data_IF_562577232613
#
_entry.id   IF_562577232613
#
_cell.length_a   1.000
_cell.length_b   1.000
_cell.length_c   1.000
_cell.angle_alpha   90.00
_cell.angle_beta   90.00
_cell.angle_gamma   90.00
#
_symmetry.space_group_name_H-M   'P 1'
#
loop_
_entity.id
_entity.type
_entity.pdbx_description
1 polymer ?
#
# COMPACT_ATOMS: atom_id res chain seq x y z
N UNK A 1 0.53 -3.39 -5.84
CA UNK A 1 0.28 -3.46 -4.81
C UNK A 1 0.30 -4.98 -3.85
N UNK A 2 1.01 -6.35 -4.35
CA UNK A 2 1.35 -7.67 -4.14
C UNK A 2 2.11 -7.51 -2.72
N UNK A 3 3.02 -7.11 -3.12
CA UNK A 3 4.29 -6.83 -1.45
C UNK A 3 3.48 -6.53 -0.64
N UNK A 4 3.11 -5.32 -0.66
CA UNK A 4 2.54 -4.47 0.57
C UNK A 4 1.29 -5.80 1.07
N UNK A 5 0.50 -6.21 0.50
CA UNK A 5 -0.37 -7.58 0.86
C UNK A 5 0.12 -8.39 1.92
N UNK A 6 1.61 -8.74 1.12
CA UNK A 6 2.91 -10.21 1.51
C UNK A 6 3.72 -9.74 3.15
N UNK A 7 3.66 -8.37 3.00
CA UNK A 7 4.21 -7.72 4.59
C UNK A 7 2.60 -7.09 5.30
N UNK A 8 1.36 -7.10 5.34
CA UNK A 8 0.56 -7.38 5.83
C UNK A 8 0.44 -8.59 6.27
N UNK A 9 0.53 -9.61 5.55
CA UNK A 9 0.36 -11.18 6.20
C UNK A 9 1.59 -11.47 6.85
N UNK A 10 2.55 -11.02 6.66
CA UNK A 10 3.82 -11.36 7.13
C UNK A 10 3.59 -10.66 8.56
N UNK A 11 2.91 -9.32 8.71
CA UNK A 11 2.93 -8.68 10.42
C UNK A 11 1.60 -9.25 11.36
N UNK A 12 0.67 -9.69 10.33
CA UNK A 12 -0.51 -11.05 10.87
C UNK A 12 0.03 -12.25 11.57
N UNK A 13 0.88 -12.77 10.94
CA UNK A 13 1.88 -14.24 11.43
C UNK A 13 2.94 -13.67 12.69
N UNK A 14 3.05 -12.31 12.80
CA UNK A 14 4.12 -12.32 14.22
C UNK A 14 2.98 -11.59 15.04
N UNK A 15 2.13 -11.00 14.74
CA UNK A 15 1.05 -10.80 15.88
C UNK A 15 0.87 -12.08 16.58
N UNK A 16 0.17 -12.94 15.76
CA UNK A 16 -0.09 -14.60 16.09
C UNK A 16 1.16 -15.64 16.62
N UNK A 17 2.21 -14.82 16.85
CA UNK A 17 3.29 -15.56 17.36
C UNK A 17 3.95 -16.67 16.57
N UNK A 18 3.46 -16.52 14.83
CA UNK A 18 4.03 -17.87 13.80
C UNK A 18 5.09 -17.44 13.29
N UNK A 19 5.34 -16.27 13.28
CA UNK A 19 6.93 -15.81 12.59
C UNK A 19 7.47 -14.64 13.09
N UNK A 20 8.95 -14.74 13.64
CA UNK A 20 9.15 -13.35 14.26
C UNK A 20 9.89 -12.62 13.39
N UNK A 21 10.32 -13.07 11.84
CA UNK A 21 10.81 -12.15 10.97
C UNK A 21 10.14 -12.52 9.47
N UNK A 22 10.04 -11.80 8.32
CA UNK A 22 10.16 -11.53 7.51
C UNK A 22 10.63 -10.85 5.99
N UNK A 23 11.12 -11.80 5.09
CA UNK A 23 12.02 -11.03 4.21
C UNK A 23 10.97 -11.04 3.44
N UNK A 24 10.97 -9.85 2.42
CA UNK A 24 10.30 -10.03 1.08
C UNK A 24 10.91 -9.08 0.05
N UNK A 25 10.94 -9.32 -1.30
CA UNK A 25 11.66 -8.50 -2.57
C UNK A 25 10.24 -8.04 -3.26
N UNK A 26 10.28 -6.77 -3.68
CA UNK A 26 9.68 -5.96 -4.65
C UNK A 26 9.75 -6.99 -6.25
N UNK A 27 11.02 -7.08 -6.39
CA UNK A 27 11.54 -7.53 -7.62
C UNK A 27 10.87 -9.38 -7.91
N UNK A 28 11.41 -10.47 -6.61
CA UNK A 28 10.58 -11.64 -6.83
C UNK A 28 8.76 -11.33 -6.90
N UNK A 29 8.52 -10.47 -5.88
CA UNK A 29 6.57 -10.33 -5.99
C UNK A 29 6.54 -10.34 -7.42
N UNK A 30 7.46 -9.35 -8.20
CA UNK A 30 6.70 -9.19 -9.39
C UNK A 30 6.74 -10.33 -10.45
N UNK A 31 7.66 -11.08 -10.19
CA UNK A 31 8.12 -12.32 -11.08
C UNK A 31 6.93 -13.33 -10.83
N UNK A 32 6.78 -13.70 -9.59
CA UNK A 32 5.54 -14.19 -9.02
C UNK A 32 4.27 -13.59 -9.27
N UNK A 33 3.97 -12.66 -9.28
CA UNK A 33 2.68 -12.22 -10.00
C UNK A 33 2.88 -12.48 -11.72
N UNK A 34 3.42 -12.23 -12.04
CA UNK A 34 3.51 -12.54 -13.70
C UNK A 34 3.90 -13.88 -14.05
N UNK A 35 4.29 -14.78 -12.93
CA UNK A 35 3.61 -16.38 -13.99
C UNK A 35 2.35 -16.58 -13.18
N UNK A 36 1.79 -16.02 -11.64
CA UNK A 36 0.43 -16.26 -11.56
C UNK A 36 -0.27 -16.13 -13.08
N UNK A 37 0.00 -15.22 -13.89
CA UNK A 37 -0.72 -14.94 -14.63
C UNK A 37 -1.72 -13.36 -14.33
N UNK A 38 -2.63 -13.14 -15.38
CA UNK A 38 -3.82 -12.12 -15.58
C UNK A 38 -4.87 -12.69 -15.00
N UNK A 39 -5.15 -14.15 -15.06
CA UNK A 39 -6.10 -14.82 -14.58
C UNK A 39 -6.25 -14.33 -13.03
N UNK A 40 -6.89 -13.45 -12.05
CA UNK A 40 -7.22 -13.25 -10.80
C UNK A 40 -8.30 -14.47 -10.85
N UNK A 41 -8.40 -14.92 -9.38
CA UNK A 41 -9.08 -15.72 -9.17
C UNK A 41 -10.85 -15.08 -9.39
N UNK A 42 -11.66 -16.31 -9.95
CA UNK A 42 -12.92 -15.84 -10.95
C UNK A 42 -13.85 -15.93 -9.58
N UNK A 43 -13.68 -16.45 -8.38
CA UNK A 43 -14.55 -16.16 -7.20
C UNK A 43 -14.53 -14.95 -6.53
N UNK A 44 -13.27 -14.13 -6.77
CA UNK A 44 -13.08 -12.53 -5.99
C UNK A 44 -14.28 -12.19 -6.27
N UNK A 45 -14.86 -11.57 -5.20
CA UNK A 45 -15.90 -10.31 -5.74
C UNK A 45 -14.92 -9.70 -6.36
N UNK A 46 -16.13 -9.11 -7.04
CA UNK A 46 -15.85 -7.58 -7.92
C UNK A 46 -16.01 -6.41 -7.06
N UNK A 47 -14.30 -5.98 -7.08
CA UNK A 47 -14.35 -4.49 -6.27
C UNK A 47 -15.34 -3.56 -6.38
N UNK A 48 -16.19 -3.53 -5.92
CA UNK A 48 -17.05 -2.54 -5.61
C UNK A 48 -16.72 -1.16 -6.03
N UNK A 49 -17.57 0.21 -6.11
CA UNK A 49 -17.27 1.22 -6.41
C UNK A 49 -16.49 1.61 -4.84
N UNK A 50 -15.43 2.32 -4.56
CA UNK A 50 -14.61 2.40 -3.43
C UNK A 50 -14.80 3.69 -3.03
N UNK A 51 -16.11 3.29 -2.37
CA UNK A 51 -17.27 4.38 -1.63
C UNK A 51 -16.23 5.32 -0.70
N UNK A 52 -15.10 4.35 0.33
CA UNK A 52 -14.43 4.89 1.15
C UNK A 52 -12.95 5.67 0.74
N UNK A 53 -12.93 5.92 -0.46
CA UNK A 53 -11.72 7.01 -1.02
C UNK A 53 -12.11 8.22 -0.71
N UNK A 54 -10.84 9.02 -0.28
CA UNK A 54 -11.00 10.43 0.10
C UNK A 54 -10.59 11.55 -1.04
N UNK A 55 -11.49 12.50 -1.25
CA UNK A 55 -10.98 13.45 -2.58
C UNK A 55 -9.79 14.08 -1.14
N UNK A 56 -8.85 13.93 -2.91
CA UNK A 56 -7.66 14.81 -2.55
C UNK A 56 -7.11 15.28 -3.46
N UNK A 57 -6.19 16.89 -3.26
CA UNK A 57 -5.33 17.03 -4.23
C UNK A 57 -3.71 17.17 -4.12
N UNK A 58 -3.66 16.79 -5.76
CA UNK A 58 -2.02 16.66 -5.51
C UNK A 58 -1.41 17.77 -6.97
N UNK A 59 -0.28 17.29 -6.61
CA UNK A 59 0.53 18.10 -7.94
C UNK A 59 0.35 17.93 -9.27
N UNK A 60 -0.42 16.16 -9.12
CA UNK A 60 -1.05 16.08 -10.70
C UNK A 60 -2.50 16.25 -10.85
N UNK A 61 -3.10 17.19 -9.55
CA UNK A 61 -4.78 17.16 -9.98
C UNK A 61 -5.92 16.25 -8.95
N UNK A 62 -6.86 16.51 -9.15
CA UNK A 62 -7.72 15.86 -8.04
C UNK A 62 -7.49 14.58 -8.31
N UNK A 63 -7.60 13.45 -6.99
CA UNK A 63 -7.77 12.13 -7.16
C UNK A 63 -8.44 11.52 -5.98
N UNK A 64 -8.45 10.51 -6.09
CA UNK A 64 -9.25 9.54 -4.88
C UNK A 64 -8.02 8.74 -3.90
N UNK A 65 -7.88 9.10 -3.22
CA UNK A 65 -6.71 8.67 -2.05
C UNK A 65 -7.70 7.87 -1.53
N UNK A 66 -6.82 6.44 -0.94
CA UNK A 66 -7.36 5.22 0.44
C UNK A 66 -7.07 5.81 1.82
N UNK A 67 -7.92 5.76 2.42
CA UNK A 67 -7.49 6.48 4.23
C UNK A 67 -6.41 5.39 5.07
N UNK A 68 -5.86 6.19 5.40
CA UNK A 68 -4.95 5.59 6.24
C UNK A 68 -5.82 4.16 6.91
N UNK A 69 -5.16 2.78 6.77
CA UNK A 69 -5.56 1.95 7.12
C UNK A 69 -6.17 1.61 8.48
N UNK A 70 -5.84 2.46 9.75
CA UNK A 70 -6.03 2.67 11.14
C UNK A 70 -5.70 4.22 11.63
N UNK A 71 -6.01 4.12 12.75
CA UNK A 71 -6.04 5.57 13.81
C UNK A 71 -5.54 4.74 15.00
N UNK A 72 -4.44 5.72 15.43
CA UNK A 72 -3.91 6.00 16.89
C UNK A 72 -4.44 6.79 18.06
N UNK A 73 -5.12 6.57 19.09
CA UNK A 73 -5.58 7.20 19.53
C UNK A 73 -4.92 8.41 20.39
N UNK A 74 -4.74 10.00 20.08
CA UNK A 74 -4.18 11.24 20.41
C UNK A 74 -3.29 11.23 18.94
N UNK A 75 -3.05 10.67 18.14
CA UNK A 75 -2.52 10.94 17.27
C UNK A 75 -3.19 10.86 15.59
N UNK A 76 -2.80 12.40 15.52
CA UNK A 76 -3.69 12.84 14.09
C UNK A 76 -2.86 12.00 12.72
N UNK A 77 -3.23 11.39 11.84
CA UNK A 77 -2.98 10.85 10.55
C UNK A 77 -2.67 12.06 9.43
N UNK A 78 -1.37 12.55 9.45
CA UNK A 78 -1.56 13.59 8.64
C UNK A 78 0.07 13.27 7.39
N UNK A 79 -0.43 13.40 5.65
CA UNK A 79 0.23 13.20 4.94
C UNK A 79 0.95 14.85 4.80
N UNK A 80 2.14 14.56 5.39
CA UNK A 80 3.11 16.34 5.09
C UNK A 80 3.38 16.37 3.44
N UNK A 81 3.59 15.60 3.02
CA UNK A 81 3.70 16.18 1.68
C UNK A 81 2.89 15.32 0.82
N UNK A 82 2.39 16.72 0.00
CA UNK A 82 1.51 15.70 -1.13
C UNK A 82 2.03 15.09 -2.18
N UNK A 83 1.25 13.91 -2.63
CA UNK A 83 1.86 13.64 -3.88
C UNK A 83 2.37 14.26 -5.34
N UNK A 84 3.03 14.06 -5.71
CA UNK A 84 3.89 15.48 -6.84
C UNK A 84 5.05 14.60 -7.74
N UNK A 85 5.46 15.43 -8.42
CA UNK A 85 6.44 15.09 -9.55
C UNK A 85 7.75 14.40 -8.88
N UNK A 86 8.53 13.29 -9.96
CA UNK A 86 9.27 12.63 -9.34
C UNK A 86 10.39 13.66 -9.17
N UNK A 87 11.73 14.01 -8.49
CA UNK A 87 13.33 14.86 -8.07
C UNK A 87 12.25 16.19 -7.78
N UNK A 88 11.39 16.69 -7.24
CA UNK A 88 10.84 17.90 -7.17
C UNK A 88 11.63 18.17 -5.43
N UNK A 89 12.15 17.23 -4.68
CA UNK A 89 13.22 17.33 -3.61
C UNK A 89 14.13 17.31 -3.67
N UNK A 90 14.69 18.32 -2.95
CA UNK A 90 16.47 18.12 -2.62
C UNK A 90 17.34 16.80 -1.61
N UNK A 91 17.92 16.31 -2.71
CA UNK A 91 17.93 15.02 -1.63
C UNK A 91 19.18 15.66 -0.13
N UNK A 92 18.43 15.03 0.91
CA UNK A 92 19.37 15.48 2.30
C UNK A 92 20.06 13.67 2.48
N UNK A 93 21.60 14.12 3.08
CA UNK A 93 21.29 13.47 3.38
C UNK A 93 22.40 13.41 4.86
N UNK A 94 21.66 13.70 5.80
CA UNK A 94 21.95 13.59 7.07
C UNK A 94 22.58 12.32 8.13
#
# INVERSE_FOLDING_TARGET
>A
HGTGYLVAAAACRALSGRRESARLSLARTATLLVQLGLDGDRAMPAFGKPDFLLPAETEWGPVRQVPAAGRIDGFEVKWRTRAGPLGRHTPRWD
#
